data_IF_139624774475
#
_entry.id   IF_139624774475
#
_cell.length_a   1.000
_cell.length_b   1.000
_cell.length_c   1.000
_cell.angle_alpha   90.00
_cell.angle_beta   90.00
_cell.angle_gamma   90.00
#
_symmetry.space_group_name_H-M   'P 1'
#
loop_
_entity.id
_entity.type
_entity.pdbx_description
1 polymer ?
#
# COMPACT_ATOMS: atom_id res chain seq x y z
N UNK A 1 -15.25 -3.94 24.61
CA UNK A 1 -14.86 -2.74 23.67
C UNK A 1 -14.84 -2.74 22.00
N UNK A 2 -15.60 -1.86 21.54
CA UNK A 2 -15.65 -1.97 19.94
C UNK A 2 -14.29 -1.60 19.55
N UNK A 3 -14.05 -1.36 18.90
CA UNK A 3 -12.32 -0.98 17.74
C UNK A 3 -12.50 0.56 17.72
N UNK A 4 -11.49 1.04 18.44
CA UNK A 4 -10.59 2.38 18.63
C UNK A 4 -9.68 2.56 17.85
N UNK A 5 -8.94 1.66 17.00
CA UNK A 5 -7.58 2.03 16.64
C UNK A 5 -7.79 1.52 14.91
N UNK A 6 -6.81 1.68 14.61
CA UNK A 6 -6.62 1.35 12.95
C UNK A 6 -5.19 1.06 12.42
N UNK A 7 -5.06 0.52 11.31
CA UNK A 7 -3.49 -0.29 10.58
C UNK A 7 -4.16 0.69 9.44
N UNK A 8 -3.52 1.96 9.39
CA UNK A 8 -3.62 2.26 7.79
C UNK A 8 -3.20 1.85 6.93
N UNK A 9 -2.08 0.69 6.38
CA UNK A 9 -1.40 0.46 5.65
C UNK A 9 -2.42 -0.90 4.91
N UNK A 10 -3.41 -1.69 6.29
CA UNK A 10 -3.31 -2.68 6.20
C UNK A 10 -5.17 -2.53 6.06
N UNK A 11 -5.67 -1.56 6.03
CA UNK A 11 -6.62 -0.71 5.94
C UNK A 11 -8.05 -1.60 6.90
N UNK A 12 -7.36 -2.42 8.14
CA UNK A 12 -8.10 -2.86 9.38
C UNK A 12 -8.36 -1.83 10.71
N UNK A 13 -9.30 -2.15 11.00
CA UNK A 13 -9.72 -1.67 12.47
C UNK A 13 -9.26 -2.67 13.51
N UNK A 14 -8.78 -2.39 14.71
CA UNK A 14 -8.72 -3.36 15.49
C UNK A 14 -8.85 -2.38 16.89
N UNK A 15 -8.86 -3.45 18.41
CA UNK A 15 -8.92 -2.94 19.24
C UNK A 15 -7.74 -2.58 19.96
N UNK A 16 -7.32 -1.54 21.18
CA UNK A 16 -6.70 -1.23 22.17
C UNK A 16 -5.69 -1.97 22.18
N UNK A 17 -5.87 -3.23 22.51
CA UNK A 17 -4.76 -4.55 23.02
C UNK A 17 -4.71 -5.04 21.42
N UNK A 18 -5.02 -5.09 20.64
CA UNK A 18 -4.23 -5.77 19.38
C UNK A 18 -3.42 -4.34 18.71
N UNK A 19 -3.73 -2.91 19.56
CA UNK A 19 -3.17 -2.28 18.55
C UNK A 19 -1.64 -1.94 19.26
N UNK A 20 -1.40 -2.38 20.32
CA UNK A 20 -0.49 -2.63 21.13
C UNK A 20 0.73 -3.51 20.83
N UNK A 21 0.03 -4.48 20.31
CA UNK A 21 0.82 -5.41 19.49
C UNK A 21 1.64 -5.24 18.08
N UNK A 22 0.60 -4.55 17.42
CA UNK A 22 0.73 -4.21 16.14
C UNK A 22 1.86 -2.84 16.45
N UNK A 23 1.81 -1.98 17.12
CA UNK A 23 2.90 -1.07 17.36
C UNK A 23 4.11 -2.14 17.30
N UNK A 24 4.22 -3.35 18.33
CA UNK A 24 5.42 -3.91 18.16
C UNK A 24 6.14 -4.44 16.91
N UNK A 25 5.29 -4.65 15.92
CA UNK A 25 5.78 -4.99 14.68
C UNK A 25 6.79 -3.94 13.74
N UNK A 26 6.52 -2.93 14.12
CA UNK A 26 6.80 -1.74 13.36
C UNK A 26 5.94 -1.26 12.54
N UNK A 27 6.89 -0.36 11.70
CA UNK A 27 5.94 0.91 11.23
C UNK A 27 6.04 0.22 9.68
N UNK A 28 6.80 -0.58 9.35
CA UNK A 28 6.74 -1.03 8.12
C UNK A 28 5.70 -2.59 7.86
N UNK A 29 5.34 -2.45 9.12
CA UNK A 29 3.89 -3.90 8.89
C UNK A 29 3.26 -3.32 9.32
N UNK A 30 3.06 -2.05 9.91
CA UNK A 30 1.45 -2.20 10.71
C UNK A 30 1.73 -0.28 11.33
N UNK A 31 1.03 0.89 10.57
CA UNK A 31 1.11 2.34 10.40
C UNK A 31 -0.14 2.31 11.30
N UNK A 32 0.02 2.42 12.68
CA UNK A 32 -0.99 2.24 13.74
C UNK A 32 -1.40 3.90 13.83
N UNK A 33 -2.74 4.11 14.09
CA UNK A 33 -3.58 5.33 14.23
C UNK A 33 -4.92 5.10 15.23
N UNK A 34 -5.04 6.28 16.26
CA UNK A 34 -6.22 5.90 17.10
C UNK A 34 -7.44 6.88 16.16
N UNK A 35 -8.64 5.99 16.36
CA UNK A 35 -9.69 6.26 15.32
C UNK A 35 -10.18 7.88 16.46
N UNK A 36 -10.19 8.18 17.70
CA UNK A 36 -10.68 9.54 18.25
C UNK A 36 -9.46 10.68 18.62
N UNK A 37 -8.18 9.90 18.99
CA UNK A 37 -7.15 10.67 19.42
C UNK A 37 -6.05 11.21 18.50
N UNK A 38 -6.12 10.98 16.81
CA UNK A 38 -5.23 11.37 16.01
C UNK A 38 -6.21 11.88 14.91
N UNK A 39 -5.85 12.82 14.30
CA UNK A 39 -6.45 13.56 13.10
C UNK A 39 -6.80 12.61 11.88
N UNK A 40 -7.70 13.03 11.34
CA UNK A 40 -8.02 12.19 10.32
C UNK A 40 -7.86 12.54 8.72
N UNK A 41 -7.15 12.89 8.48
CA UNK A 41 -7.26 13.33 6.56
C UNK A 41 -8.16 12.82 5.69
N UNK A 42 -8.32 13.35 4.80
CA UNK A 42 -9.47 12.41 3.63
C UNK A 42 -9.05 11.40 2.88
N UNK A 43 -7.83 11.41 2.47
CA UNK A 43 -7.03 10.31 1.66
C UNK A 43 -7.00 9.01 3.14
N UNK A 44 -6.67 9.35 4.60
CA UNK A 44 -7.11 8.36 5.21
C UNK A 44 -8.18 7.81 5.75
N UNK A 45 -9.22 8.56 5.67
CA UNK A 45 -10.59 7.85 5.43
C UNK A 45 -10.98 7.01 4.51
N UNK A 46 -10.45 7.53 2.85
CA UNK A 46 -10.56 6.98 2.24
C UNK A 46 -10.02 4.82 2.22
N UNK A 47 -8.92 5.70 2.47
CA UNK A 47 -8.62 3.95 2.84
C UNK A 47 -8.67 3.04 3.51
N UNK A 48 -8.45 3.72 4.64
CA UNK A 48 -9.88 2.78 5.67
C UNK A 48 -11.66 2.40 5.30
N UNK A 49 -11.65 3.13 4.42
CA UNK A 49 -13.14 3.02 4.26
C UNK A 49 -13.02 2.10 2.44
N UNK A 50 -12.15 2.26 1.93
CA UNK A 50 -12.31 1.15 0.32
C UNK A 50 -11.70 -0.25 1.24
N UNK A 51 -10.82 -0.07 1.85
CA UNK A 51 -10.49 -1.71 2.46
C UNK A 51 -11.50 -2.17 3.66
N UNK A 52 -11.46 -1.53 4.85
CA UNK A 52 -12.19 -2.21 5.61
C UNK A 52 -11.71 -3.94 6.20
N UNK A 53 -12.33 -4.47 7.02
CA UNK A 53 -12.22 -5.27 7.82
C UNK A 53 -11.92 -6.84 6.94
N UNK A 54 -13.38 -6.52 6.39
CA UNK A 54 -13.77 -7.88 5.29
C UNK A 54 -12.55 -7.68 4.34
N UNK A 55 -12.38 -6.88 3.48
CA UNK A 55 -11.55 -6.36 2.38
C UNK A 55 -10.08 -7.11 2.89
N UNK A 56 -9.09 -6.59 3.82
CA UNK A 56 -8.02 -7.11 4.63
C UNK A 56 -8.11 -8.27 5.27
N UNK A 57 -9.58 -8.95 5.61
CA UNK A 57 -9.15 -10.59 5.95
C UNK A 57 -9.36 -11.15 4.84
N UNK A 58 -10.28 -10.84 3.71
CA UNK A 58 -10.10 -11.69 2.49
C UNK A 58 -8.73 -11.81 1.96
N UNK A 59 -7.63 -11.19 2.61
CA UNK A 59 -6.11 -11.57 1.91
C UNK A 59 -5.66 -11.57 3.49
N UNK A 60 -5.92 -10.80 4.45
CA UNK A 60 -4.64 -11.81 5.05
C UNK A 60 -5.22 -13.00 6.14
N UNK A 61 -6.61 -13.15 5.81
CA UNK A 61 -7.12 -14.24 6.87
C UNK A 61 -7.19 -15.58 5.54
N UNK A 62 -7.06 -15.73 4.69
CA UNK A 62 -7.25 -16.64 3.29
C UNK A 62 -7.26 -18.07 3.52
N UNK A 63 -6.41 -18.21 4.75
CA UNK A 63 -6.37 -19.94 4.72
C UNK A 63 -6.37 -20.06 6.60
N UNK A 64 -6.84 -20.28 7.33
CA UNK A 64 -6.55 -20.35 8.96
C UNK A 64 -6.91 -21.84 9.09
N UNK A 65 -6.74 -22.47 8.10
CA UNK A 65 -6.95 -24.04 8.51
C UNK A 65 -5.98 -24.50 9.77
N UNK A 66 -6.70 -24.78 10.57
CA UNK A 66 -5.43 -25.50 11.96
C UNK A 66 -5.07 -24.60 13.09
N UNK A 67 -5.89 -23.08 12.55
CA UNK A 67 -5.53 -22.28 13.47
C UNK A 67 -7.10 -21.76 14.18
N UNK A 68 -7.00 -21.23 15.39
CA UNK A 68 -7.86 -20.80 16.30
C UNK A 68 -8.22 -19.50 16.28
N UNK A 69 -8.67 -18.33 15.78
CA UNK A 69 -8.31 -17.10 15.66
C UNK A 69 -8.76 -16.69 17.19
N UNK A 70 -8.27 -15.80 17.89
CA UNK A 70 -8.67 -15.54 19.36
C UNK A 70 -9.55 -14.43 19.16
N UNK A 71 -10.37 -14.63 20.31
CA UNK A 71 -11.79 -13.97 20.75
C UNK A 71 -11.57 -12.68 21.39
N UNK A 72 -12.62 -12.24 22.22
CA UNK A 72 -12.78 -10.81 22.91
C UNK A 72 -12.16 -11.47 24.29
N UNK A 73 -12.29 -12.23 24.70
CA UNK A 73 -11.86 -13.01 26.19
C UNK A 73 -10.27 -13.63 25.78
N UNK A 74 -9.50 -13.57 24.76
CA UNK A 74 -8.30 -14.67 24.67
C UNK A 74 -7.28 -13.64 25.29
N UNK A 75 -5.97 -14.59 25.14
CA UNK A 75 -5.13 -13.72 26.46
C UNK A 75 -4.26 -12.97 25.33
N UNK A 76 -3.86 -11.95 25.83
CA UNK A 76 -2.45 -10.77 25.20
C UNK A 76 -1.69 -11.57 24.48
N UNK A 77 -1.03 -12.85 25.00
CA UNK A 77 -0.07 -13.93 24.00
C UNK A 77 -0.66 -14.25 23.27
N UNK A 78 -2.03 -15.25 23.21
CA UNK A 78 -3.05 -15.94 21.93
C UNK A 78 -2.95 -14.63 21.01
N UNK A 79 -3.41 -13.67 21.43
CA UNK A 79 -3.53 -12.04 20.19
C UNK A 79 -1.94 -12.27 19.35
N UNK A 80 -1.06 -11.53 20.57
CA UNK A 80 0.07 -11.49 19.71
C UNK A 80 1.14 -12.70 18.91
N UNK A 81 0.52 -14.22 19.37
CA UNK A 81 1.24 -14.87 18.41
C UNK A 81 -0.07 -14.81 16.74
N UNK A 82 -1.06 -15.17 16.86
CA UNK A 82 -1.98 -14.72 15.81
C UNK A 82 -1.57 -13.48 14.97
N UNK A 83 -1.17 -12.59 15.49
CA UNK A 83 -1.17 -11.35 15.07
C UNK A 83 0.14 -11.25 14.05
N UNK A 84 1.21 -12.03 14.68
CA UNK A 84 2.39 -12.18 14.48
C UNK A 84 2.34 -12.89 13.35
N UNK A 85 1.76 -14.43 13.61
CA UNK A 85 1.42 -15.16 12.31
C UNK A 85 0.33 -14.79 11.25
N UNK A 86 -0.24 -13.80 11.74
CA UNK A 86 -1.18 -12.96 10.19
C UNK A 86 -0.05 -12.32 9.42
N UNK A 87 0.89 -11.20 10.18
CA UNK A 87 1.47 -10.42 9.34
C UNK A 87 2.70 -10.21 9.54
N UNK A 88 3.25 -10.81 9.97
CA UNK A 88 5.14 -10.98 10.27
C UNK A 88 5.25 -12.23 9.38
N UNK A 89 4.79 -13.62 9.63
CA UNK A 89 5.26 -14.37 9.10
C UNK A 89 4.37 -15.03 7.99
N UNK A 90 3.14 -13.82 7.20
CA UNK A 90 2.16 -14.21 6.39
C UNK A 90 1.37 -15.52 5.88
N UNK A 91 1.41 -16.19 7.34
CA UNK A 91 0.78 -17.90 7.21
C UNK A 91 -0.17 -17.94 6.16
N UNK A 92 -1.31 -16.87 6.89
CA UNK A 92 -2.54 -16.88 6.08
C UNK A 92 -2.81 -16.04 4.69
N UNK A 93 -1.72 -15.78 4.19
CA UNK A 93 -1.87 -14.31 3.26
C UNK A 93 -2.55 -15.05 1.91
N UNK A 94 -3.18 -14.37 1.52
CA UNK A 94 -3.81 -14.79 0.35
C UNK A 94 -2.72 -15.29 -0.74
N UNK A 95 -2.64 -16.46 -1.83
CA UNK A 95 -1.28 -16.41 -2.43
C UNK A 95 -1.42 -16.04 -3.64
N UNK A 96 -0.31 -15.15 -4.19
CA UNK A 96 -0.48 -14.68 -5.75
C UNK A 96 -1.17 -15.29 -6.60
N UNK A 97 -1.80 -15.08 -7.52
CA UNK A 97 -2.29 -15.46 -8.39
C UNK A 97 -1.22 -16.32 -9.85
N UNK A 98 -1.54 -17.31 -9.83
CA UNK A 98 0.16 -17.54 -10.98
C UNK A 98 -0.49 -17.09 -11.96
N UNK A 99 0.65 -16.92 -12.32
CA UNK A 99 1.17 -15.64 -13.77
C UNK A 99 2.23 -15.99 -14.31
N UNK A 100 2.53 -16.26 -15.36
CA UNK A 100 3.72 -16.00 -16.68
C UNK A 100 3.99 -14.73 -16.41
N UNK A 101 3.64 -13.64 -15.78
CA UNK A 101 4.11 -12.43 -15.63
C UNK A 101 4.64 -12.14 -14.60
N UNK A 102 6.40 -11.22 -14.19
CA UNK A 102 6.22 -10.79 -12.85
C UNK A 102 5.41 -10.11 -11.62
N UNK A 103 5.42 -10.56 -10.60
CA UNK A 103 4.79 -9.37 -9.97
C UNK A 103 4.63 -7.56 -9.89
N UNK A 104 5.58 -7.18 -10.27
CA UNK A 104 5.69 -5.81 -10.61
C UNK A 104 4.62 -5.38 -11.76
N UNK A 105 5.14 -5.83 -12.61
CA UNK A 105 3.73 -6.28 -13.78
C UNK A 105 2.41 -6.61 -13.72
N UNK A 106 2.02 -7.67 -12.65
CA UNK A 106 0.59 -7.71 -12.13
C UNK A 106 0.69 -6.69 -11.47
N UNK A 107 1.10 -6.14 -10.62
CA UNK A 107 0.53 -4.85 -10.03
C UNK A 107 0.05 -3.38 -10.89
N UNK A 108 0.87 -3.49 -11.89
CA UNK A 108 0.85 -2.56 -12.69
C UNK A 108 -0.82 -2.70 -13.42
N UNK A 109 -0.91 -4.02 -13.77
CA UNK A 109 -2.00 -3.94 -14.19
C UNK A 109 -3.35 -4.09 -13.29
N UNK A 110 -2.78 -4.44 -12.23
CA UNK A 110 -4.17 -4.85 -11.02
C UNK A 110 -4.57 -3.06 -10.88
N UNK A 111 -3.72 -1.91 -11.02
CA UNK A 111 -3.71 -0.56 -10.76
C UNK A 111 -4.82 0.21 -11.65
N UNK A 112 -4.56 -0.10 -12.54
CA UNK A 112 -5.04 0.01 -13.87
C UNK A 112 -6.48 -0.79 -14.22
N UNK A 113 -6.53 -2.10 -13.74
CA UNK A 113 -7.92 -2.57 -13.38
C UNK A 113 -8.81 -1.98 -12.30
N UNK A 114 -8.02 -1.13 -11.60
CA UNK A 114 -8.92 -0.74 -10.15
C UNK A 114 -8.92 -2.30 -9.63
N UNK A 115 -8.22 -3.00 -9.23
CA UNK A 115 -8.27 -4.37 -8.47
C UNK A 115 -7.94 -3.72 -7.25
N UNK A 116 -8.54 -3.26 -6.59
CA UNK A 116 -8.15 -3.49 -5.28
C UNK A 116 -7.61 -4.10 -4.34
N UNK A 117 -8.07 -5.47 -4.48
CA UNK A 117 -8.15 -6.69 -3.50
C UNK A 117 -6.63 -7.47 -4.00
N UNK A 118 -6.64 -7.13 -5.33
CA UNK A 118 -4.72 -7.74 -6.05
C UNK A 118 -3.97 -7.03 -5.94
N UNK A 119 -4.36 -5.42 -5.72
CA UNK A 119 -3.19 -5.03 -5.26
C UNK A 119 -2.78 -4.48 -3.66
N UNK A 120 -3.78 -5.03 -3.25
CA UNK A 120 -3.35 -5.45 -1.22
C UNK A 120 -2.84 -6.52 -1.46
N UNK A 121 -3.09 -7.48 -2.20
CA UNK A 121 -2.34 -9.00 -2.07
C UNK A 121 -1.14 -8.47 -2.70
N UNK A 122 -0.77 -7.98 -3.82
CA UNK A 122 0.33 -8.34 -4.54
C UNK A 122 1.46 -7.45 -3.66
N UNK A 123 0.99 -6.26 -2.48
CA UNK A 123 1.91 -4.88 -2.17
C UNK A 123 2.25 -5.95 -0.74
N UNK A 124 1.59 -6.89 -0.49
CA UNK A 124 1.69 -7.89 1.14
C UNK A 124 2.72 -8.37 0.52
N UNK A 125 2.65 -9.53 -0.70
CA UNK A 125 3.74 -10.35 -0.82
C UNK A 125 5.06 -9.41 -1.89
N UNK A 126 5.40 -8.44 -2.18
CA UNK A 126 6.07 -7.51 -3.40
C UNK A 126 7.40 -7.18 -2.11
N UNK A 127 8.24 -7.12 -2.93
CA UNK A 127 9.94 -6.64 -2.11
C UNK A 127 9.73 -5.19 -3.03
N UNK A 128 10.50 -4.45 -2.52
CA UNK A 128 10.92 -3.15 -2.77
C UNK A 128 11.33 -3.31 -4.35
N UNK A 129 11.93 -3.86 -4.99
CA UNK A 129 12.22 -3.99 -6.38
C UNK A 129 10.88 -4.34 -7.15
N UNK A 130 10.50 -5.18 -6.95
CA UNK A 130 9.21 -5.47 -7.65
C UNK A 130 8.02 -4.78 -7.60
N UNK A 131 7.97 -3.92 -6.78
CA UNK A 131 6.68 -2.85 -6.26
C UNK A 131 7.24 -1.76 -7.17
N UNK A 132 8.65 -1.43 -7.59
CA UNK A 132 9.00 -0.23 -8.40
C UNK A 132 9.31 -1.11 -9.72
N UNK A 133 9.03 -1.82 -10.13
CA UNK A 133 8.68 -2.32 -11.60
C UNK A 133 8.05 -1.16 -12.39
N UNK A 134 8.52 -1.32 -13.65
CA UNK A 134 7.32 -0.13 -14.74
C UNK A 134 7.22 -1.23 -15.79
N UNK A 135 6.36 -0.29 -17.05
CA UNK A 135 5.73 -1.10 -18.42
C UNK A 135 7.37 -1.06 -18.77
N UNK A 136 7.69 -1.90 -19.40
CA UNK A 136 8.44 -2.42 -20.54
C UNK A 136 8.30 -1.47 -21.31
N UNK A 137 8.77 -1.67 -22.60
CA UNK A 137 8.94 -0.81 -24.23
C UNK A 137 8.49 0.47 -24.17
N UNK A 138 10.04 1.11 -23.40
CA UNK A 138 9.84 2.83 -23.63
C UNK A 138 8.62 3.80 -23.24
N UNK A 139 8.10 3.35 -21.97
CA UNK A 139 6.97 3.82 -21.33
C UNK A 139 7.35 4.07 -20.00
N UNK A 140 8.15 3.54 -19.25
CA UNK A 140 8.80 3.42 -17.61
C UNK A 140 7.70 4.26 -16.58
N UNK A 141 6.70 3.95 -17.00
CA UNK A 141 5.83 4.57 -16.11
C UNK A 141 5.50 3.09 -15.05
N UNK A 142 5.89 3.63 -13.55
CA UNK A 142 5.47 2.86 -12.12
C UNK A 142 4.07 2.77 -11.90
N UNK A 143 3.50 1.94 -11.02
CA UNK A 143 2.30 2.11 -10.76
C UNK A 143 1.92 3.38 -9.85
N UNK A 144 2.71 4.08 -9.29
CA UNK A 144 2.44 5.49 -9.22
C UNK A 144 2.21 6.31 -10.15
N UNK A 145 2.99 6.33 -11.07
CA UNK A 145 2.18 7.30 -12.06
C UNK A 145 0.86 6.76 -12.54
N UNK A 146 0.24 5.47 -12.76
CA UNK A 146 -0.72 4.96 -13.21
C UNK A 146 -2.08 5.22 -12.09
N UNK A 147 -1.18 5.24 -10.75
CA UNK A 147 -2.42 5.47 -10.12
C UNK A 147 -2.95 7.34 -9.88
N UNK A 148 -1.67 7.90 -10.12
CA UNK A 148 -1.97 9.48 -10.17
C UNK A 148 -2.90 9.59 -11.70
N UNK A 149 -2.35 9.09 -12.82
CA UNK A 149 -3.18 9.16 -14.18
C UNK A 149 -4.67 8.96 -13.79
N UNK A 150 -5.08 7.76 -12.80
CA UNK A 150 -6.49 7.80 -13.08
C UNK A 150 -6.87 8.59 -11.01
N UNK A 151 -6.13 9.18 -10.74
CA UNK A 151 -6.80 9.87 -9.38
C UNK A 151 -7.46 8.97 -8.45
N UNK A 152 -6.46 7.93 -8.31
CA UNK A 152 -6.91 6.84 -7.02
C UNK A 152 -6.09 7.13 -6.13
N UNK A 153 -6.89 7.72 -5.19
CA UNK A 153 -6.14 8.08 -4.00
C UNK A 153 -5.63 6.76 -3.12
N UNK A 154 -6.92 6.34 -3.13
CA UNK A 154 -6.23 4.96 -2.35
C UNK A 154 -5.21 3.84 -2.95
N UNK A 155 -5.29 3.71 -3.81
CA UNK A 155 -4.27 2.95 -4.60
C UNK A 155 -2.81 3.65 -4.65
N UNK A 156 -2.81 5.08 -4.77
CA UNK A 156 -1.62 5.69 -4.84
C UNK A 156 -1.17 6.13 -3.08
N UNK A 157 -2.08 6.42 -2.54
CA UNK A 157 -1.04 6.25 -0.82
C UNK A 157 -0.89 5.02 -0.27
N UNK A 158 -1.55 3.41 -0.76
CA UNK A 158 -0.85 2.37 -0.07
C UNK A 158 0.21 2.10 -0.89
N UNK A 159 0.37 2.28 -2.48
CA UNK A 159 1.96 2.11 -3.12
C UNK A 159 2.86 3.04 -2.11
N UNK A 160 2.61 4.72 -1.64
CA UNK A 160 3.80 4.80 -1.21
C UNK A 160 4.13 4.37 0.37
N UNK A 161 3.17 3.96 0.68
CA UNK A 161 3.39 3.04 2.81
C UNK A 161 3.72 1.69 2.12
N UNK A 162 3.57 1.80 1.24
CA UNK A 162 4.63 -0.59 0.60
C UNK A 162 6.32 0.38 -0.21
N UNK A 163 6.32 1.49 -0.27
CA UNK A 163 7.89 1.70 -0.44
C UNK A 163 7.96 1.70 -2.16
N UNK A 164 6.99 2.46 -2.94
CA UNK A 164 7.32 2.59 -4.10
C UNK A 164 8.26 4.10 -4.06
N UNK A 165 8.97 4.11 -4.88
CA UNK A 165 9.50 5.54 -5.22
C UNK A 165 8.88 6.33 -5.63
N UNK A 166 8.82 7.93 -4.55
CA UNK A 166 7.82 8.91 -4.96
C UNK A 166 8.80 9.82 -6.49
N UNK A 167 9.48 9.41 -5.90
CA UNK A 167 10.80 10.56 -6.57
C UNK A 167 11.03 9.92 -8.34
N UNK A 168 10.51 8.82 -8.58
CA UNK A 168 10.75 8.49 -10.15
C UNK A 168 10.26 8.81 -11.16
N UNK A 169 10.37 9.15 -12.71
CA UNK A 169 10.21 9.82 -13.50
C UNK A 169 9.93 8.53 -15.25
N UNK A 170 8.79 8.83 -15.44
CA UNK A 170 8.49 8.04 -16.72
C UNK A 170 9.67 8.20 -17.87
N UNK A 171 9.69 7.42 -18.93
CA UNK A 171 10.69 7.64 -20.07
C UNK A 171 10.58 9.13 -20.49
N UNK A 172 9.68 9.91 -20.49
CA UNK A 172 9.82 11.38 -20.79
C UNK A 172 10.01 12.44 -19.77
N UNK A 173 10.08 11.96 -18.72
CA UNK A 173 10.75 12.52 -17.26
C UNK A 173 9.71 13.14 -16.52
N UNK A 174 8.67 12.65 -16.83
CA UNK A 174 7.50 13.09 -16.20
C UNK A 174 7.33 12.38 -14.47
N UNK A 175 6.98 13.32 -13.64
CA UNK A 175 7.05 12.42 -12.56
C UNK A 175 5.33 12.12 -12.29
N UNK A 176 4.98 11.38 -11.00
CA UNK A 176 3.43 11.31 -10.69
C UNK A 176 3.00 12.00 -10.48
N UNK A 177 3.24 13.19 -9.89
CA UNK A 177 2.78 14.49 -9.24
C UNK A 177 2.14 15.38 -10.84
N UNK A 178 2.92 15.45 -12.33
CA UNK A 178 2.62 15.55 -13.50
C UNK A 178 1.28 15.09 -13.81
N UNK A 179 1.42 13.67 -13.71
CA UNK A 179 0.36 12.84 -13.92
C UNK A 179 -1.40 13.51 -13.24
N UNK A 180 -0.86 13.40 -11.34
CA UNK A 180 -1.80 14.23 -10.76
C UNK A 180 -2.63 15.23 -11.25
N UNK A 181 -1.58 15.90 -11.36
CA UNK A 181 -2.15 17.40 -11.72
C UNK A 181 -2.57 17.69 -13.26
N UNK A 182 -2.43 16.58 -14.36
CA UNK A 182 -3.00 16.32 -15.29
C UNK A 182 -4.55 15.82 -15.36
N UNK A 183 -4.75 14.78 -14.36
CA UNK A 183 -5.77 14.37 -13.52
C UNK A 183 -6.73 15.52 -12.97
N UNK A 184 -6.43 16.64 -12.70
CA UNK A 184 -6.53 17.50 -11.93
C UNK A 184 -7.03 17.16 -10.39
N UNK A 185 -6.76 15.95 -9.78
CA UNK A 185 -6.42 15.59 -8.38
C UNK A 185 -5.99 16.38 -7.67
N UNK A 186 -6.69 17.23 -6.81
CA UNK A 186 -5.65 17.97 -5.39
C UNK A 186 -5.60 16.93 -4.44
N UNK A 187 -6.28 16.04 -4.27
CA UNK A 187 -5.60 14.99 -2.96
C UNK A 187 -3.98 14.09 -3.07
N UNK A 188 -4.81 13.51 -5.17
CA UNK A 188 -3.34 13.18 -5.14
C UNK A 188 -2.02 13.78 -5.06
N UNK A 189 -2.04 15.34 -5.36
CA UNK A 189 -0.90 16.21 -5.58
C UNK A 189 -0.67 16.61 -4.74
N UNK A 190 -1.13 16.81 -3.06
CA UNK A 190 -1.00 16.63 -2.06
C UNK A 190 -0.43 15.55 -1.58
N UNK A 191 -0.65 14.17 -1.37
CA UNK A 191 -0.51 13.28 -1.17
C UNK A 191 1.52 13.34 -1.53
N UNK A 192 1.58 13.29 -3.00
CA UNK A 192 3.10 13.34 -3.53
C UNK A 192 4.08 14.17 -3.12
N UNK A 193 2.99 15.51 -3.19
CA UNK A 193 4.23 16.71 -2.41
C UNK A 193 4.33 16.11 -0.70
N UNK A 194 3.49 16.03 0.07
CA UNK A 194 3.66 15.45 1.42
C UNK A 194 5.25 14.94 1.43
N UNK A 195 4.94 13.95 0.64
CA UNK A 195 5.87 12.45 0.48
C UNK A 195 7.39 13.13 -0.38
N UNK A 196 7.57 14.39 -0.89
CA UNK A 196 8.60 14.70 -1.51
C UNK A 196 8.94 14.35 -2.89
N UNK A 197 7.52 14.19 -3.90
CA UNK A 197 7.54 14.20 -4.98
C UNK A 197 8.21 14.98 -5.68
N UNK A 198 9.02 15.06 -7.21
CA UNK A 198 9.46 16.21 -6.96
C UNK A 198 8.85 17.38 -8.23
N UNK A 199 8.72 18.53 -8.28
CA UNK A 199 7.40 19.35 -8.16
C UNK A 199 8.09 19.36 -9.50
N UNK A 200 8.87 19.57 -10.64
CA UNK A 200 9.06 19.57 -12.18
C UNK A 200 9.65 17.90 -12.56
N UNK A 201 9.32 17.66 -13.78
CA UNK A 201 10.38 16.66 -14.28
C UNK A 201 11.52 16.28 -14.04
N UNK A 202 12.10 14.95 -13.94
CA UNK A 202 13.26 14.72 -13.91
C UNK A 202 14.48 15.46 -14.89
N UNK A 203 15.14 16.46 -14.54
CA UNK A 203 15.89 16.98 -15.45
C UNK A 203 16.73 15.45 -15.87
N UNK A 204 17.03 15.72 -17.63
CA UNK A 204 18.02 14.90 -17.75
C UNK A 204 19.58 15.45 -17.17
N UNK A 205 19.81 14.11 -16.64
CA UNK A 205 21.45 14.42 -16.32
C UNK A 205 22.26 14.70 -17.43
N UNK A 206 22.84 15.98 -17.69
CA UNK A 206 23.48 16.07 -18.75
C UNK A 206 24.46 15.47 -19.20
N UNK A 207 23.75 14.15 -20.18
CA UNK A 207 24.84 13.24 -20.53
C UNK A 207 26.11 13.49 -20.84
N UNK A 208 27.24 12.98 -19.79
CA UNK A 208 28.66 13.00 -20.24
C UNK A 208 28.85 13.25 -21.58
N UNK A 209 29.21 14.09 -22.33
CA UNK A 209 29.17 14.03 -23.44
C UNK A 209 30.63 13.63 -23.60
N UNK A 210 30.91 12.61 -24.46
CA UNK A 210 31.76 11.66 -25.23
C UNK A 210 32.84 13.14 -25.46
N UNK A 211 33.82 12.60 -24.47
CA UNK A 211 35.75 13.05 -25.31
C UNK A 211 36.39 12.12 -25.32
#
# INVERSE_FOLDING_TARGET
PGPDWASLNLGAIMCIECSGIHRNLGTHLSRVRSLDLDDWPVELTMVMMAIGNSLANMVWENSTEGYSKPGPESSREERERWIRAKYEQKLFLCPVPVSDIPLGQQLLRAVVEDDLRLVVTLLAHGNKEEVNETYGDGDGRSALHLAAAMANVVCLQLLIWYGVDVKCCDARGLTPLSYARRAGSAECCDILLQYGCPNDGCSPTPGLSAL
#
